data_IF_515073574799
#
_entry.id   IF_515073574799
#
_cell.length_a   1.000
_cell.length_b   1.000
_cell.length_c   1.000
_cell.angle_alpha   90.00
_cell.angle_beta   90.00
_cell.angle_gamma   90.00
#
_symmetry.space_group_name_H-M   'P 1'
#
loop_
_entity.id
_entity.type
_entity.pdbx_description
1 polymer ?
#
# COMPACT_ATOMS: atom_id res chain seq x y z
N UNK A 1 40.30 -43.96 -42.12
CA UNK A 1 40.21 -44.35 -40.62
C UNK A 1 39.93 -42.42 -39.73
N UNK A 2 39.34 -41.99 -40.20
CA UNK A 2 38.97 -40.12 -39.43
C UNK A 2 38.04 -39.95 -38.62
N UNK A 3 37.20 -40.94 -38.83
CA UNK A 3 35.73 -40.99 -37.91
C UNK A 3 35.89 -41.24 -36.53
N UNK A 4 36.56 -41.75 -35.99
CA UNK A 4 36.99 -41.85 -34.05
C UNK A 4 37.58 -41.17 -33.63
N UNK A 5 38.27 -39.45 -34.05
CA UNK A 5 39.06 -38.53 -33.28
C UNK A 5 37.95 -38.04 -32.96
N UNK A 6 36.94 -37.13 -33.49
CA UNK A 6 36.47 -35.84 -33.82
C UNK A 6 35.41 -36.16 -32.24
N UNK A 7 35.04 -37.55 -31.68
CA UNK A 7 33.87 -37.30 -30.60
C UNK A 7 34.61 -37.68 -29.39
N UNK A 8 35.94 -37.88 -29.37
CA UNK A 8 37.20 -37.87 -27.96
C UNK A 8 37.03 -36.46 -28.22
N UNK A 9 37.24 -35.30 -28.64
CA UNK A 9 37.59 -33.85 -28.51
C UNK A 9 36.20 -33.25 -27.73
N UNK A 10 35.43 -33.50 -28.60
CA UNK A 10 34.09 -32.58 -28.00
C UNK A 10 33.57 -33.41 -26.68
N UNK A 11 33.41 -34.99 -26.36
CA UNK A 11 33.37 -35.12 -25.29
C UNK A 11 34.34 -34.38 -24.29
N UNK A 12 35.41 -34.15 -24.43
CA UNK A 12 36.53 -33.12 -23.50
C UNK A 12 36.10 -32.27 -23.43
N UNK A 13 35.90 -31.30 -24.65
CA UNK A 13 35.01 -29.92 -23.90
C UNK A 13 33.89 -29.99 -23.30
N UNK A 14 32.84 -30.71 -23.55
CA UNK A 14 31.52 -30.78 -23.04
C UNK A 14 31.84 -30.86 -21.54
N UNK A 15 32.90 -31.71 -21.38
CA UNK A 15 33.28 -32.00 -19.67
C UNK A 15 34.12 -30.95 -19.32
N UNK A 16 34.70 -30.08 -20.38
CA UNK A 16 35.19 -28.59 -19.63
C UNK A 16 34.01 -28.15 -19.26
N UNK A 17 33.64 -28.02 -20.31
CA UNK A 17 31.95 -27.15 -20.24
C UNK A 17 31.27 -27.27 -19.12
N UNK A 18 30.92 -28.64 -18.84
CA UNK A 18 30.32 -29.51 -17.39
C UNK A 18 31.11 -29.10 -16.33
N UNK A 19 32.59 -28.47 -16.20
CA UNK A 19 32.97 -29.12 -15.23
C UNK A 19 33.43 -27.48 -14.92
N UNK A 20 33.63 -26.58 -15.68
CA UNK A 20 33.39 -25.29 -15.60
C UNK A 20 31.99 -24.69 -14.90
N UNK A 21 31.38 -25.30 -15.74
CA UNK A 21 29.86 -24.84 -15.05
C UNK A 21 29.25 -25.43 -13.52
N UNK A 22 29.92 -26.22 -13.11
CA UNK A 22 29.87 -26.65 -11.74
C UNK A 22 30.58 -26.27 -10.85
N UNK A 23 32.14 -25.70 -11.31
CA UNK A 23 32.90 -24.78 -10.96
C UNK A 23 31.71 -23.20 -10.52
N UNK A 24 31.59 -22.48 -11.66
CA UNK A 24 30.80 -21.73 -11.65
C UNK A 24 29.79 -21.61 -10.55
N UNK A 25 28.62 -22.85 -10.43
CA UNK A 25 27.64 -22.63 -9.88
C UNK A 25 27.87 -23.25 -8.39
N UNK A 26 29.27 -24.09 -8.02
CA UNK A 26 30.14 -23.99 -6.54
C UNK A 26 30.48 -22.61 -6.27
N UNK A 27 31.28 -22.05 -7.02
CA UNK A 27 31.70 -20.39 -6.72
C UNK A 27 30.07 -19.90 -6.61
N UNK A 28 29.40 -19.81 -7.25
CA UNK A 28 28.04 -19.08 -6.80
C UNK A 28 27.23 -19.56 -5.67
N UNK A 29 27.23 -20.77 -5.31
CA UNK A 29 26.71 -21.14 -4.03
C UNK A 29 27.90 -20.91 -2.83
N UNK A 30 29.51 -21.19 -3.51
CA UNK A 30 30.08 -20.68 -2.51
C UNK A 30 30.31 -19.13 -2.33
N UNK A 31 29.87 -18.21 -2.98
CA UNK A 31 29.49 -16.69 -2.95
C UNK A 31 28.31 -16.22 -2.44
N UNK A 32 27.29 -17.27 -2.32
CA UNK A 32 25.90 -17.20 -1.41
C UNK A 32 26.30 -17.63 -0.09
N UNK A 33 27.34 -18.75 0.22
CA UNK A 33 27.78 -19.46 1.61
C UNK A 33 28.50 -18.23 2.28
N UNK A 34 27.95 -16.97 2.53
CA UNK A 34 28.46 -16.39 3.91
C UNK A 34 30.47 -16.29 3.66
N UNK A 35 30.90 -15.27 3.32
CA UNK A 35 32.00 -15.00 3.78
C UNK A 35 31.71 -14.51 4.95
N UNK A 36 31.90 -15.18 5.81
CA UNK A 36 32.49 -14.40 7.36
C UNK A 36 33.44 -13.86 7.31
N UNK A 37 33.61 -12.56 6.72
CA UNK A 37 34.83 -11.49 6.70
C UNK A 37 34.08 -9.91 5.78
N UNK A 38 33.54 -9.32 7.65
CA UNK A 38 33.09 -8.14 7.39
C UNK A 38 31.87 -7.58 6.64
N UNK A 39 30.47 -8.08 7.11
CA UNK A 39 29.71 -7.22 7.29
C UNK A 39 30.16 -6.10 8.38
N UNK A 40 29.80 -4.97 8.61
CA UNK A 40 29.91 -4.34 10.00
C UNK A 40 29.02 -4.56 10.28
N UNK A 41 28.39 -4.35 11.75
CA UNK A 41 27.12 -4.16 12.45
C UNK A 41 26.04 -3.85 11.53
N UNK A 42 26.49 -2.18 11.11
CA UNK A 42 25.71 -1.68 9.94
C UNK A 42 25.04 -2.22 8.58
N UNK A 43 25.44 -2.96 8.31
CA UNK A 43 25.13 -3.44 7.04
C UNK A 43 23.84 -5.27 7.14
N UNK A 44 24.41 -5.64 8.31
CA UNK A 44 23.57 -6.56 8.87
C UNK A 44 22.31 -5.70 9.60
N UNK A 45 22.51 -4.58 10.34
CA UNK A 45 21.09 -4.20 10.74
C UNK A 45 20.37 -3.45 9.54
N UNK A 46 21.37 -3.04 8.33
CA UNK A 46 20.46 -2.33 7.17
C UNK A 46 19.76 -3.71 6.50
N UNK A 47 20.18 -5.17 6.34
CA UNK A 47 19.77 -5.72 6.06
C UNK A 47 18.19 -6.58 6.80
N UNK A 48 18.19 -6.11 7.88
CA UNK A 48 17.52 -6.75 9.08
C UNK A 48 16.19 -5.52 8.79
N UNK A 49 16.30 -4.12 8.72
CA UNK A 49 15.66 -3.17 8.80
C UNK A 49 15.14 -3.37 7.44
N UNK A 50 15.24 -3.50 6.18
CA UNK A 50 14.61 -3.78 4.62
C UNK A 50 14.10 -5.26 4.40
N UNK A 51 14.38 -6.58 5.26
CA UNK A 51 13.69 -6.99 5.42
C UNK A 51 12.44 -7.21 6.27
N UNK A 52 12.49 -6.18 7.30
CA UNK A 52 11.07 -5.88 8.61
C UNK A 52 10.65 -5.03 7.28
N UNK A 53 10.77 -3.92 6.84
CA UNK A 53 9.98 -3.04 6.03
C UNK A 53 9.53 -3.82 4.53
N UNK A 54 10.03 -5.02 4.03
CA UNK A 54 9.67 -5.33 3.04
C UNK A 54 8.43 -6.33 3.51
N UNK A 55 8.60 -6.90 4.95
CA UNK A 55 7.72 -7.51 5.61
C UNK A 55 6.43 -6.87 5.96
N UNK A 56 6.19 -5.79 6.26
CA UNK A 56 5.66 -4.77 6.86
C UNK A 56 4.81 -4.34 5.40
N UNK A 57 5.11 -4.08 4.16
CA UNK A 57 4.79 -3.71 3.17
C UNK A 57 3.98 -4.67 2.66
N UNK A 58 4.64 -5.89 2.83
CA UNK A 58 3.70 -6.93 1.88
C UNK A 58 2.64 -7.34 3.00
N UNK A 59 2.60 -7.56 4.17
CA UNK A 59 1.43 -7.19 5.30
C UNK A 59 0.67 -5.92 5.23
N UNK A 60 0.72 -5.02 4.72
CA UNK A 60 -0.15 -3.56 4.61
C UNK A 60 -0.71 -4.40 3.30
N UNK A 61 0.01 -4.34 2.09
CA UNK A 61 -0.82 -4.48 0.83
C UNK A 61 -1.58 -5.75 1.07
N UNK A 62 -1.39 -6.84 1.80
CA UNK A 62 -2.63 -8.21 2.35
C UNK A 62 -3.57 -7.12 3.09
N UNK A 63 -3.65 -6.42 4.07
CA UNK A 63 -4.72 -5.74 4.63
C UNK A 63 -5.17 -4.93 3.71
N UNK A 64 -5.05 -4.29 2.78
CA UNK A 64 -5.58 -3.37 2.35
C UNK A 64 -6.50 -4.30 0.92
N UNK A 65 -5.98 -5.65 0.29
CA UNK A 65 -6.80 -6.26 -0.65
C UNK A 65 -7.87 -7.25 0.28
N UNK A 66 -7.83 -6.85 1.44
CA UNK A 66 -8.78 -7.64 2.69
C UNK A 66 -9.54 -6.90 2.92
N UNK A 67 -9.25 -5.72 3.07
CA UNK A 67 -10.36 -4.34 3.35
C UNK A 67 -11.02 -4.23 1.80
N UNK A 68 -10.81 -4.10 0.93
CA UNK A 68 -11.36 -3.81 -0.19
C UNK A 68 -11.85 -4.85 -0.45
N UNK A 69 -11.76 -6.16 -0.91
CA UNK A 69 -12.93 -7.14 -0.52
C UNK A 69 -14.20 -6.91 0.31
N UNK A 70 -13.71 -6.68 1.62
CA UNK A 70 -14.96 -6.69 2.63
C UNK A 70 -15.75 -5.69 1.98
N UNK A 71 -14.94 -4.35 1.96
CA UNK A 71 -15.75 -3.04 1.60
C UNK A 71 -16.94 -3.56 0.05
N UNK A 72 -16.24 -3.60 -0.87
CA UNK A 72 -16.71 -4.50 -2.05
C UNK A 72 -18.09 -5.38 -1.32
N UNK A 73 -17.99 -6.21 -0.89
CA UNK A 73 -18.62 -7.34 -0.59
C UNK A 73 -19.69 -6.48 0.42
N UNK A 74 -19.88 -5.71 1.26
CA UNK A 74 -20.74 -4.67 1.90
C UNK A 74 -21.41 -4.20 1.31
N UNK A 75 -20.64 -3.57 0.12
CA UNK A 75 -21.36 -3.06 -1.04
C UNK A 75 -22.45 -4.04 -2.07
N UNK A 76 -22.09 -4.48 -2.51
CA UNK A 76 -22.73 -5.44 -2.65
C UNK A 76 -24.13 -5.98 -2.65
N UNK A 77 -24.50 -5.82 -1.19
CA UNK A 77 -25.29 -6.08 -0.76
C UNK A 77 -25.87 -5.04 0.19
N UNK A 78 -25.60 -3.60 -0.69
CA UNK A 78 -26.91 -2.42 -0.32
C UNK A 78 -28.24 -2.55 -0.36
N UNK A 79 -29.45 -2.15 -0.18
CA UNK A 79 -30.53 -2.02 -1.17
C UNK A 79 -30.18 -1.22 -2.11
N UNK A 80 -31.00 -1.50 -3.76
CA UNK A 80 -31.12 -0.67 -4.30
C UNK A 80 -32.30 0.25 -4.22
N UNK A 81 -32.02 1.34 -4.52
CA UNK A 81 -32.94 2.63 -4.01
C UNK A 81 -33.34 3.26 -5.38
N UNK A 82 -34.77 3.82 -5.85
CA UNK A 82 -34.85 4.80 -6.73
C UNK A 82 -33.82 6.21 -6.99
N UNK A 83 -33.64 6.04 -8.12
CA UNK A 83 -32.07 6.71 -9.15
C UNK A 83 -30.79 6.02 -8.66
N UNK A 84 -30.88 5.25 -8.00
CA UNK A 84 -29.70 4.39 -8.61
C UNK A 84 -29.24 3.82 -9.71
N UNK A 85 -28.01 4.11 -10.32
CA UNK A 85 -27.35 4.07 -11.58
C UNK A 85 -27.17 2.90 -12.04
N UNK A 86 -27.32 2.19 -13.17
CA UNK A 86 -27.01 1.17 -13.85
C UNK A 86 -26.33 1.25 -15.31
N UNK A 87 -25.61 0.28 -15.70
CA UNK A 87 -25.54 0.43 -17.14
C UNK A 87 -25.85 -1.20 -17.90
N UNK A 88 -25.80 -0.97 -18.83
CA UNK A 88 -25.97 -1.87 -19.68
C UNK A 88 -25.01 -1.75 -21.08
N UNK A 89 -23.54 -2.69 -20.97
CA UNK A 89 -23.04 -2.76 -21.77
C UNK A 89 -22.17 -1.19 -21.60
N UNK A 90 -22.04 -0.42 -22.61
CA UNK A 90 -22.05 1.14 -22.77
C UNK A 90 -22.61 2.01 -22.64
N UNK A 91 -23.84 1.81 -22.43
CA UNK A 91 -24.80 2.47 -22.21
C UNK A 91 -25.12 3.29 -20.53
N UNK A 92 -25.13 4.12 -20.26
CA UNK A 92 -25.14 4.49 -18.65
C UNK A 92 -26.75 4.72 -18.55
N UNK A 93 -27.52 4.36 -17.79
CA UNK A 93 -28.83 4.86 -16.99
C UNK A 93 -28.76 5.12 -15.45
N UNK A 94 -30.57 5.80 -15.45
CA UNK A 94 -31.39 5.60 -13.83
C UNK A 94 -31.75 4.42 -13.70
N UNK A 95 -31.92 3.84 -12.90
CA UNK A 95 -33.48 2.94 -12.25
C UNK A 95 -34.09 3.77 -11.46
N UNK A 96 -35.66 3.37 -11.79
CA UNK A 96 -36.68 4.26 -11.08
C UNK A 96 -37.35 3.05 -10.98
N UNK A 97 -38.36 3.02 -9.66
CA UNK A 97 -39.14 2.13 -8.49
C UNK A 97 -39.98 2.50 -8.69
N UNK A 98 -41.05 1.89 -10.02
CA UNK A 98 -42.58 2.35 -10.13
C UNK A 98 -43.65 1.55 -8.81
N UNK A 99 -43.29 0.73 -8.31
CA UNK A 99 -44.13 0.17 -6.89
C UNK A 99 -43.97 1.14 -5.83
N UNK A 100 -45.03 0.98 -5.14
CA UNK A 100 -45.04 2.07 -4.11
C UNK A 100 -44.80 1.42 -2.68
N UNK A 101 -43.46 1.31 -2.42
CA UNK A 101 -42.35 0.08 -1.57
C UNK A 101 -42.13 1.24 -0.66
N UNK A 102 -42.04 0.68 0.84
CA UNK A 102 -41.15 1.15 1.64
C UNK A 102 -40.16 2.18 1.60
N UNK A 103 -39.85 3.33 2.17
CA UNK A 103 -38.07 3.75 1.75
C UNK A 103 -37.26 3.72 2.31
N UNK A 104 -35.97 3.88 1.88
CA UNK A 104 -34.42 4.05 2.66
C UNK A 104 -34.23 5.18 1.84
N UNK A 105 -33.56 6.22 2.91
CA UNK A 105 -33.14 7.64 3.18
C UNK A 105 -34.21 8.83 2.44
N UNK A 106 -35.54 8.45 2.35
CA UNK A 106 -36.62 9.12 1.76
C UNK A 106 -36.85 8.86 0.05
N UNK A 107 -36.26 7.60 -0.36
CA UNK A 107 -36.36 7.13 -1.75
C UNK A 107 -36.95 5.26 -1.55
N UNK A 108 -37.76 5.06 -2.37
CA UNK A 108 -38.37 3.84 -2.50
C UNK A 108 -37.57 2.80 -2.83
N UNK A 109 -37.65 1.59 -2.24
CA UNK A 109 -36.51 0.42 -2.59
C UNK A 109 -37.12 -0.51 -3.87
N UNK A 110 -36.43 -0.71 -4.54
CA UNK A 110 -36.24 -1.68 -5.62
C UNK A 110 -36.83 -2.86 -5.05
N UNK A 111 -37.54 -3.58 -5.99
CA UNK A 111 -37.86 -5.07 -5.84
C UNK A 111 -37.90 -5.75 -6.98
N UNK A 112 -37.75 -7.21 -6.99
CA UNK A 112 -37.92 -8.16 -8.10
C UNK A 112 -39.02 -7.71 -9.21
N UNK A 113 -39.97 -7.56 -8.24
CA UNK A 113 -41.05 -6.86 -9.55
C UNK A 113 -40.62 -5.73 -10.72
N UNK A 114 -40.01 -4.88 -10.39
CA UNK A 114 -39.45 -3.97 -11.22
C UNK A 114 -38.68 -4.66 -12.36
N UNK A 115 -39.05 -5.06 -13.04
CA UNK A 115 -38.50 -5.64 -14.64
C UNK A 115 -38.60 -5.44 -16.06
N UNK A 116 -39.55 -4.17 -15.59
CA UNK A 116 -40.15 -3.53 -17.24
C UNK A 116 -38.90 -2.63 -17.37
N UNK A 117 -39.04 -2.37 -18.93
CA UNK A 117 -38.30 -1.32 -19.77
C UNK A 117 -38.62 0.00 -18.99
N UNK A 118 -39.57 0.10 -18.58
CA UNK A 118 -40.26 1.58 -17.75
C UNK A 118 -39.24 1.91 -16.44
N UNK A 119 -38.82 0.74 -15.93
CA UNK A 119 -38.31 0.97 -14.52
C UNK A 119 -36.66 1.44 -15.40
N UNK A 120 -36.13 2.07 -15.99
CA UNK A 120 -34.74 1.89 -16.65
C UNK A 120 -34.84 3.51 -17.72
N UNK A 121 -34.41 4.59 -17.99
CA UNK A 121 -33.88 5.58 -18.27
C UNK A 121 -32.42 5.72 -18.70
N UNK A 122 -31.86 5.74 -19.73
CA UNK A 122 -30.73 5.82 -20.49
C UNK A 122 -30.32 7.02 -21.02
N UNK A 123 -28.69 7.62 -20.68
CA UNK A 123 -29.08 8.88 -20.89
C UNK A 123 -28.52 9.48 -22.38
N UNK A 124 -28.19 8.32 -23.33
CA UNK A 124 -27.84 8.53 -24.49
C UNK A 124 -29.29 7.81 -25.28
N UNK A 125 -30.19 7.69 -24.45
CA UNK A 125 -31.90 7.45 -25.26
C UNK A 125 -31.86 5.71 -25.94
N UNK A 126 -30.63 4.83 -25.58
CA UNK A 126 -31.27 3.73 -25.77
C UNK A 126 -32.62 3.36 -25.37
N UNK A 127 -32.38 2.54 -25.81
CA UNK A 127 -34.80 1.69 -25.67
C UNK A 127 -34.04 0.03 -25.42
N UNK A 128 -34.44 -0.10 -24.03
CA UNK A 128 -34.89 -1.74 -23.83
C UNK A 128 -36.43 -2.32 -24.76
N UNK A 129 -35.89 -3.52 -24.80
CA UNK A 129 -37.10 -3.92 -25.70
C UNK A 129 -37.63 -4.54 -24.95
N UNK A 130 -36.92 -5.69 -24.11
CA UNK A 130 -37.31 -7.29 -23.17
C UNK A 130 -36.36 -6.83 -22.00
N UNK A 131 -36.57 -7.65 -20.80
CA UNK A 131 -36.25 -8.42 -19.93
C UNK A 131 -36.37 -9.31 -19.46
N UNK A 132 -35.16 -10.09 -19.15
CA UNK A 132 -35.53 -11.52 -18.51
C UNK A 132 -36.34 -11.61 -16.58
N UNK A 133 -35.76 -12.18 -15.67
CA UNK A 133 -36.27 -12.54 -14.31
C UNK A 133 -34.22 -12.11 -13.87
N UNK A 134 -34.82 -10.75 -12.56
CA UNK A 134 -33.41 -10.34 -11.32
C UNK A 134 -32.72 -11.67 -11.13
N UNK A 135 -31.44 -11.89 -11.28
CA UNK A 135 -30.57 -12.42 -10.76
C UNK A 135 -29.91 -12.22 -9.46
N UNK A 136 -29.15 -12.72 -8.30
CA UNK A 136 -28.35 -12.72 -7.51
C UNK A 136 -28.84 -11.38 -6.68
N UNK A 137 -30.35 -11.73 -6.31
CA UNK A 137 -31.26 -10.82 -5.73
C UNK A 137 -31.04 -10.65 -4.06
N UNK A 138 -31.63 -9.76 -3.29
CA UNK A 138 -31.45 -9.97 -1.46
C UNK A 138 -32.42 -11.09 -0.99
N UNK A 139 -32.39 -11.29 0.32
CA UNK A 139 -33.14 -12.05 1.02
C UNK A 139 -34.39 -11.76 1.78
N UNK A 140 -34.02 -10.14 2.40
CA UNK A 140 -35.35 -9.11 2.37
C UNK A 140 -36.05 -8.71 1.47
N UNK A 141 -37.35 -8.73 2.22
CA UNK A 141 -38.98 -8.54 1.44
C UNK A 141 -39.04 -7.19 1.99
N UNK A 142 -39.73 -6.59 0.88
CA UNK A 142 -40.39 -5.40 0.88
C UNK A 142 -42.06 -5.74 0.10
N UNK A 143 -43.35 -5.34 0.66
CA UNK A 143 -44.43 -5.62 0.60
C UNK A 143 -44.19 -7.07 -0.27
N UNK A 144 -43.86 -7.85 0.44
CA UNK A 144 -43.63 -9.67 -0.19
C UNK A 144 -42.49 -9.70 -1.04
N UNK A 145 -42.29 -9.16 -1.48
CA UNK A 145 -41.38 -9.53 -2.55
C UNK A 145 -39.91 -8.92 -2.53
N UNK A 146 -38.81 -9.75 -2.94
CA UNK A 146 -37.28 -9.56 -2.76
C UNK A 146 -37.24 -8.54 -3.11
N UNK A 147 -35.96 -7.94 -2.12
CA UNK A 147 -35.29 -6.72 -2.27
C UNK A 147 -34.23 -6.40 -3.20
N UNK A 148 -33.93 -6.05 -3.99
CA UNK A 148 -32.94 -5.55 -5.13
C UNK A 148 -31.48 -5.43 -4.33
N UNK A 149 -30.06 -6.06 -4.53
CA UNK A 149 -29.25 -5.58 -3.93
C UNK A 149 -28.60 -4.86 -4.70
N UNK A 150 -27.47 -4.04 -4.54
CA UNK A 150 -26.34 -3.80 -5.75
C UNK A 150 -25.73 -4.78 -6.91
N UNK A 151 -25.43 -5.96 -6.34
CA UNK A 151 -25.08 -6.55 -6.86
C UNK A 151 -26.32 -7.78 -7.90
N UNK A 152 -27.46 -7.20 -7.86
CA UNK A 152 -28.66 -8.23 -8.53
C UNK A 152 -28.68 -7.44 -10.01
N UNK A 153 -28.96 -8.41 -11.35
CA UNK A 153 -28.59 -7.93 -12.37
C UNK A 153 -29.43 -8.89 -13.19
N UNK A 154 -29.81 -8.29 -14.28
CA UNK A 154 -31.53 -8.44 -15.09
C UNK A 154 -30.44 -8.61 -16.56
N UNK A 155 -30.94 -9.82 -17.29
CA UNK A 155 -30.69 -9.98 -18.31
C UNK A 155 -31.70 -9.12 -19.85
N UNK A 156 -31.45 -8.62 -20.48
CA UNK A 156 -32.10 -7.84 -21.48
C UNK A 156 -31.80 -7.67 -22.77
N UNK A 157 -32.36 -6.89 -23.59
CA UNK A 157 -32.33 -6.65 -25.18
C UNK A 157 -32.88 -5.09 -25.09
N UNK A 158 -31.86 -4.50 -26.28
CA UNK A 158 -32.55 -3.07 -26.36
C UNK A 158 -31.66 -2.55 -27.77
N UNK A 159 -31.84 -1.34 -27.81
CA UNK A 159 -31.51 -0.77 -29.69
C UNK A 159 -31.56 0.76 -29.29
N UNK A 160 -30.77 1.28 -30.05
CA UNK A 160 -30.87 2.94 -30.31
C UNK A 160 -31.96 3.28 -30.88
N UNK A 161 -32.46 4.20 -30.67
CA UNK A 161 -34.05 5.09 -31.12
C UNK A 161 -34.01 5.35 -32.92
N UNK A 162 -32.73 5.01 -33.85
CA UNK A 162 -33.10 4.73 -35.01
C UNK A 162 -33.56 3.33 -35.30
N UNK A 163 -34.49 3.80 -36.13
CA UNK A 163 -35.08 2.40 -36.52
C UNK A 163 -34.51 0.43 -36.89
N UNK A 164 -33.58 1.37 -37.37
CA UNK A 164 -32.49 0.25 -38.19
C UNK A 164 -31.34 -0.05 -36.96
N UNK A 165 -31.37 0.31 -36.35
CA UNK A 165 -29.79 0.46 -35.16
C UNK A 165 -30.33 -1.13 -34.90
N UNK A 166 -28.99 -1.60 -34.53
CA UNK A 166 -28.94 -3.75 -34.24
C UNK A 166 -29.48 -3.60 -33.09
N UNK A 167 -29.97 -5.19 -32.76
CA UNK A 167 -30.08 -5.17 -31.31
C UNK A 167 -29.77 -5.88 -30.41
N UNK A 168 -29.28 -5.03 -29.46
CA UNK A 168 -28.20 -5.56 -28.75
C UNK A 168 -28.70 -6.18 -27.41
N UNK A 169 -27.79 -7.18 -26.76
CA UNK A 169 -28.23 -8.29 -25.73
C UNK A 169 -26.81 -8.19 -24.55
N UNK A 170 -27.96 -8.13 -23.31
CA UNK A 170 -26.13 -8.14 -22.55
C UNK A 170 -27.15 -7.73 -21.05
N UNK A 171 -26.48 -7.55 -20.10
CA UNK A 171 -26.92 -7.17 -18.63
C UNK A 171 -26.78 -5.81 -18.30
N UNK A 172 -27.84 -5.83 -17.44
CA UNK A 172 -27.73 -4.71 -16.53
C UNK A 172 -27.49 -5.00 -15.59
N UNK A 173 -26.46 -3.84 -15.09
CA UNK A 173 -25.68 -4.02 -13.46
C UNK A 173 -26.15 -2.76 -13.16
N UNK A 174 -26.36 -2.61 -11.53
CA UNK A 174 -26.28 -1.97 -10.52
C UNK A 174 -24.88 -1.01 -10.65
N UNK A 175 -24.69 0.21 -10.94
CA UNK A 175 -23.01 0.72 -10.52
C UNK A 175 -23.06 1.47 -9.58
N UNK A 176 -24.04 1.63 -9.07
CA UNK A 176 -24.72 2.25 -7.49
C UNK A 176 -26.05 1.85 -6.75
N UNK A 177 -25.69 1.56 -5.85
CA UNK A 177 -27.11 1.76 -4.84
C UNK A 177 -28.19 2.50 -4.85
N UNK A 178 -28.03 3.91 -5.07
CA UNK A 178 -28.47 5.07 -4.98
C UNK A 178 -28.56 5.71 -3.54
N UNK A 179 -27.96 5.15 -3.04
CA UNK A 179 -27.84 5.00 -1.47
C UNK A 179 -27.00 6.04 -0.63
N UNK A 180 -27.18 7.16 -0.26
CA UNK A 180 -25.53 7.89 0.04
C UNK A 180 -24.83 7.31 1.48
N UNK A 181 -23.56 6.41 1.14
CA UNK A 181 -22.61 5.84 1.79
C UNK A 181 -21.53 6.85 2.59
N UNK A 182 -21.66 7.94 2.61
CA UNK A 182 -20.95 8.77 3.18
C UNK A 182 -21.32 9.51 4.96
N UNK A 183 -20.77 8.15 6.02
CA UNK A 183 -20.92 8.73 7.32
C UNK A 183 -21.00 10.28 7.67
N UNK A 184 -22.06 10.09 8.22
CA UNK A 184 -22.42 12.07 8.77
C UNK A 184 -21.77 12.29 9.92
N UNK A 185 -21.37 11.06 10.76
CA UNK A 185 -19.85 11.50 11.78
C UNK A 185 -19.37 9.89 12.02
N UNK A 186 -18.43 9.75 12.47
CA UNK A 186 -17.36 8.82 12.73
C UNK A 186 -17.14 9.32 14.24
N UNK A 187 -17.91 8.10 14.95
CA UNK A 187 -17.35 8.17 16.54
C UNK A 187 -15.84 7.58 16.85
N UNK A 188 -14.43 8.21 16.40
CA UNK A 188 -13.73 8.09 16.58
C UNK A 188 -12.64 7.72 18.12
N UNK A 189 -13.89 7.86 19.33
CA UNK A 189 -13.93 8.25 20.67
C UNK A 189 -13.60 6.40 21.01
N UNK A 190 -12.74 5.82 21.12
CA UNK A 190 -12.46 4.10 21.79
C UNK A 190 -11.58 3.06 20.96
N UNK A 191 -11.98 3.74 19.93
CA UNK A 191 -11.30 2.85 18.29
C UNK A 191 -9.61 2.84 18.56
N UNK A 192 -9.18 1.22 18.74
CA UNK A 192 -7.99 1.17 18.92
C UNK A 192 -7.53 2.00 17.40
N UNK A 193 -6.50 2.93 17.73
CA UNK A 193 -6.24 3.71 16.34
C UNK A 193 -5.21 2.47 16.24
N UNK A 194 -5.23 2.33 14.47
CA UNK A 194 -3.59 1.46 14.20
C UNK A 194 -2.82 1.69 14.89
N UNK A 195 -1.68 0.91 15.07
CA UNK A 195 -0.38 1.88 15.55
C UNK A 195 0.11 2.28 14.86
N UNK A 196 0.36 3.51 14.71
CA UNK A 196 1.34 4.12 13.84
C UNK A 196 2.90 3.56 14.01
N UNK A 197 3.13 2.88 12.59
CA UNK A 197 4.69 2.62 12.75
C UNK A 197 5.36 3.56 11.54
N UNK A 198 5.93 5.00 12.47
CA UNK A 198 6.33 6.26 11.57
C UNK A 198 7.76 4.82 10.85
N UNK A 199 7.88 5.23 9.42
CA UNK A 199 8.77 4.88 9.01
C UNK A 199 10.35 5.47 9.85
N UNK A 200 11.03 4.97 9.79
CA UNK A 200 12.46 5.45 10.72
C UNK A 200 13.01 6.77 10.07
N UNK A 201 13.43 8.12 10.43
CA UNK A 201 13.68 8.92 9.88
C UNK A 201 14.23 10.05 10.89
N UNK A 202 15.52 10.71 10.59
CA UNK A 202 16.28 11.66 11.58
C UNK A 202 15.85 13.12 10.55
N UNK A 203 15.05 13.77 11.26
CA UNK A 203 14.55 14.99 11.18
C UNK A 203 15.64 16.12 10.94
N UNK A 204 16.45 16.02 11.39
CA UNK A 204 17.12 16.86 12.19
C UNK A 204 18.45 16.68 12.95
N UNK A 205 19.48 17.62 12.92
CA UNK A 205 20.09 17.88 13.95
C UNK A 205 21.80 19.34 14.06
N UNK A 206 21.61 19.42 14.83
CA UNK A 206 21.74 20.76 15.01
C UNK A 206 23.08 21.00 16.66
N UNK A 207 23.85 21.68 17.21
CA UNK A 207 24.57 21.95 18.27
C UNK A 207 24.33 23.21 18.69
N UNK A 208 24.40 23.19 19.77
CA UNK A 208 23.65 24.06 21.02
C UNK A 208 24.60 24.39 21.82
N UNK A 209 24.61 25.96 22.69
CA UNK A 209 25.20 26.26 24.01
C UNK A 209 24.57 25.32 25.02
N UNK A 210 24.97 25.71 26.47
CA UNK A 210 24.52 25.13 27.79
C UNK A 210 22.96 26.01 27.85
N UNK A 211 22.96 26.67 26.89
CA UNK A 211 21.49 27.51 27.13
C UNK A 211 20.45 27.58 25.70
N UNK A 212 20.88 26.60 25.08
CA UNK A 212 20.51 25.98 23.83
C UNK A 212 20.28 27.24 22.23
N UNK A 213 21.44 28.09 22.58
CA UNK A 213 21.52 29.15 21.30
C UNK A 213 22.16 28.17 20.41
N UNK A 214 21.69 27.57 19.28
CA UNK A 214 22.67 27.12 18.37
C UNK A 214 23.44 27.81 17.61
N UNK A 215 24.68 26.91 17.43
CA UNK A 215 25.91 27.56 17.60
C UNK A 215 26.53 27.36 16.02
N UNK A 216 26.67 28.61 15.38
CA UNK A 216 27.11 28.85 13.72
C UNK A 216 28.90 28.40 14.01
N UNK A 217 29.84 28.73 15.31
CA UNK A 217 31.21 28.44 15.49
C UNK A 217 31.05 27.91 16.78
N UNK A 218 32.35 26.96 16.75
CA UNK A 218 33.01 26.75 18.50
C UNK A 218 33.96 26.53 19.14
N UNK A 219 34.29 27.02 20.14
CA UNK A 219 35.25 27.36 20.57
C UNK A 219 35.78 25.94 21.45
N UNK A 220 37.34 25.63 21.64
CA UNK A 220 37.68 24.94 21.77
C UNK A 220 37.86 24.59 23.51
N UNK A 221 37.57 24.00 24.25
CA UNK A 221 37.72 23.51 25.65
C UNK A 221 36.61 23.78 26.01
N UNK A 222 35.35 24.03 25.06
CA UNK A 222 34.32 24.14 25.93
C UNK A 222 33.20 23.20 25.18
N UNK A 223 31.84 23.07 26.85
CA UNK A 223 30.87 21.82 25.95
C UNK A 223 29.75 22.13 25.05
N UNK A 224 29.46 21.29 23.90
CA UNK A 224 28.42 21.41 23.42
C UNK A 224 27.11 20.54 23.39
N UNK A 225 26.29 20.43 23.02
CA UNK A 225 25.32 19.60 22.89
C UNK A 225 24.93 19.59 21.67
N UNK A 226 25.00 18.05 21.49
CA UNK A 226 24.23 17.78 19.87
C UNK A 226 22.51 17.48 20.03
N UNK A 227 21.66 18.24 19.92
CA UNK A 227 20.53 17.98 19.78
C UNK A 227 20.16 16.82 18.33
N UNK A 228 19.62 15.54 18.55
CA UNK A 228 19.01 14.85 17.46
C UNK A 228 17.49 14.63 17.69
N UNK A 229 16.78 14.79 16.29
CA UNK A 229 15.26 14.76 16.38
C UNK A 229 15.02 13.82 15.54
N UNK A 230 14.95 12.40 15.45
CA UNK A 230 14.08 11.50 15.05
C UNK A 230 12.61 11.36 15.11
N UNK A 231 12.33 10.33 14.45
CA UNK A 231 10.83 9.66 14.04
C UNK A 231 11.04 8.33 13.65
N UNK A 232 10.41 7.34 14.75
CA UNK A 232 10.35 6.07 14.53
C UNK A 232 12.00 5.25 14.64
N UNK A 233 12.84 6.02 15.63
CA UNK A 233 13.89 5.47 16.10
C UNK A 233 13.90 4.76 17.07
N UNK A 234 12.95 4.70 17.89
CA UNK A 234 13.10 4.69 19.34
C UNK A 234 13.17 3.69 19.40
N UNK A 235 14.68 2.87 20.16
CA UNK A 235 14.94 1.27 20.58
C UNK A 235 15.83 0.92 19.24
N UNK A 236 16.08 1.79 18.19
CA UNK A 236 16.73 1.44 17.63
C UNK A 236 18.37 2.35 17.46
N UNK A 237 19.69 2.01 16.63
CA UNK A 237 20.80 2.78 16.90
C UNK A 237 20.51 3.98 15.63
N UNK A 238 21.38 4.88 15.78
CA UNK A 238 21.90 6.14 15.00
C UNK A 238 23.11 6.34 14.75
N UNK A 239 23.85 6.65 13.61
CA UNK A 239 24.97 7.48 13.42
C UNK A 239 25.11 8.38 12.98
N UNK A 240 25.92 9.70 13.45
CA UNK A 240 25.43 10.98 13.26
C UNK A 240 27.07 11.32 13.38
N UNK A 241 26.98 12.04 11.87
CA UNK A 241 28.60 12.44 11.03
C UNK A 241 28.45 13.94 11.37
N UNK A 242 29.46 14.70 12.27
CA UNK A 242 29.26 15.53 12.99
C UNK A 242 30.54 17.02 11.91
N UNK A 243 31.36 15.98 11.08
CA UNK A 243 32.56 16.67 10.49
C UNK A 243 32.69 17.93 9.94
N UNK A 244 33.48 18.42 10.79
CA UNK A 244 34.04 19.62 11.01
C UNK A 244 35.51 20.24 11.19
N UNK A 245 35.74 20.93 9.47
CA UNK A 245 37.24 20.79 9.69
C UNK A 245 38.06 21.54 10.51
N UNK A 246 37.16 22.51 11.40
CA UNK A 246 37.82 23.43 12.49
C UNK A 246 37.92 22.75 14.25
N UNK A 247 36.81 21.59 14.09
CA UNK A 247 37.04 21.33 15.37
C UNK A 247 36.78 19.53 15.39
N UNK A 248 37.64 19.06 16.19
CA UNK A 248 36.84 17.93 16.86
C UNK A 248 35.88 17.58 18.08
N UNK A 249 35.52 16.56 18.60
CA UNK A 249 34.65 16.19 19.07
C UNK A 249 35.19 15.08 20.28
N UNK A 250 34.95 15.44 21.47
CA UNK A 250 34.91 13.66 22.02
C UNK A 250 33.47 13.54 23.40
N UNK A 251 33.34 12.64 23.18
CA UNK A 251 31.96 12.45 23.96
C UNK A 251 32.65 11.25 25.42
N UNK A 252 32.50 11.62 26.19
CA UNK A 252 32.89 11.30 28.13
C UNK A 252 34.49 11.02 27.97
N UNK A 253 35.38 11.86 27.10
CA UNK A 253 36.63 11.82 27.17
C UNK A 253 37.43 11.08 25.79
N UNK A 254 36.60 10.72 25.09
CA UNK A 254 36.76 9.83 24.14
C UNK A 254 36.63 10.47 23.17
N UNK A 255 37.91 10.70 22.05
CA UNK A 255 37.60 11.36 20.44
C UNK A 255 36.66 10.57 19.83
N UNK A 256 35.82 10.88 19.43
CA UNK A 256 34.80 10.40 18.16
C UNK A 256 35.68 10.13 16.71
N UNK A 257 35.76 9.54 15.99
CA UNK A 257 36.59 9.03 14.70
C UNK A 257 35.79 10.19 13.91
N UNK A 258 36.53 10.53 13.09
CA UNK A 258 36.26 11.65 11.81
C UNK A 258 34.72 12.43 12.36
N UNK A 259 34.69 12.55 13.85
CA UNK A 259 33.74 13.88 14.25
C UNK A 259 32.26 12.71 13.81
N UNK A 260 32.04 11.46 14.05
CA UNK A 260 30.52 9.90 14.12
C UNK A 260 30.65 9.93 15.24
N UNK A 261 29.63 9.98 15.68
CA UNK A 261 28.67 9.61 16.37
C UNK A 261 28.86 8.44 16.58
N UNK A 262 29.00 6.96 16.33
CA UNK A 262 28.71 5.59 15.68
C UNK A 262 27.48 5.33 17.10
N UNK A 263 26.88 4.43 16.15
CA UNK A 263 25.81 3.33 17.35
C UNK A 263 25.27 3.79 18.19
N UNK A 264 24.71 5.07 18.52
CA UNK A 264 23.95 5.81 19.67
C UNK A 264 22.57 5.18 19.51
N UNK A 265 21.93 4.70 20.82
CA UNK A 265 20.94 4.35 20.69
C UNK A 265 19.63 5.37 21.21
N UNK A 266 18.90 5.27 20.62
CA UNK A 266 17.95 6.60 20.34
C UNK A 266 16.81 5.62 21.53
N UNK A 267 17.15 6.50 22.45
CA UNK A 267 15.27 6.48 23.67
C UNK A 267 14.35 7.76 23.41
N UNK A 268 14.50 8.72 23.26
CA UNK A 268 13.55 9.59 22.75
C UNK A 268 13.62 9.84 21.48
N UNK A 269 12.58 10.71 21.18
CA UNK A 269 12.35 11.34 19.28
C UNK A 269 13.27 13.07 19.85
N UNK A 270 14.08 13.27 20.31
CA UNK A 270 14.52 14.44 20.77
C UNK A 270 15.62 13.92 21.80
N UNK A 271 16.98 13.04 21.08
CA UNK A 271 18.00 13.29 21.95
C UNK A 271 19.45 14.45 22.33
N UNK A 272 20.07 14.59 23.26
CA UNK A 272 20.65 15.33 23.35
C UNK A 272 22.16 14.89 24.32
N UNK A 273 23.30 15.12 23.22
CA UNK A 273 24.67 14.28 23.95
C UNK A 273 25.37 15.60 23.86
N UNK A 274 25.89 15.55 24.97
CA UNK A 274 27.00 16.15 25.53
C UNK A 274 28.23 16.34 24.76
N UNK A 275 29.27 16.89 24.16
CA UNK A 275 30.32 16.80 23.77
C UNK A 275 31.25 17.57 24.08
N UNK A 276 32.78 17.37 24.36
CA UNK A 276 33.97 18.36 24.29
C UNK A 276 34.70 18.57 22.72
N UNK A 277 35.03 20.20 22.97
CA UNK A 277 34.98 20.82 21.96
C UNK A 277 36.67 20.82 22.05
N UNK A 278 37.32 19.53 20.86
CA UNK A 278 39.14 19.97 20.81
C UNK A 278 39.54 20.51 19.58
N UNK A 279 40.85 20.83 19.55
CA UNK A 279 42.18 21.07 18.35
C UNK A 279 41.38 20.02 17.73
N UNK A 280 41.88 20.45 15.99
CA UNK A 280 41.38 18.55 15.30
C UNK A 280 42.80 18.18 15.05
N UNK A 281 43.00 17.07 15.03
CA UNK A 281 44.33 15.68 14.41
C UNK A 281 44.66 16.29 13.59
N UNK A 282 45.80 16.97 13.36
CA UNK A 282 46.20 16.81 11.72
C UNK A 282 46.92 15.69 11.50
#
# INVERSE_FOLDING_TARGET
MAWFFGNKQQKYIDNLEKNNKKRQEKEREEAEIITIGKATPEQQEERASQVVAQRNQKRMEAIEKEQEKEDKAQEDQLFVINGAKVKFGPHIGTFKVLSDTPTIQSKTVGTEIEKSPANFSFMDGFQLLSLTQWQDIGTAKYQDNLALIKKSTIMGTGKMPPANAPIESGKIEFIDSGQINVPENIDTIGMPMPEYIPTPKVIDFYLTDKHNNCLEDVDYGTFVYLHIKTVGYIGETISVDMNNEKADYLLNGERLEKDVLKDHLVQSNEEIVELEVVEPLN
#
